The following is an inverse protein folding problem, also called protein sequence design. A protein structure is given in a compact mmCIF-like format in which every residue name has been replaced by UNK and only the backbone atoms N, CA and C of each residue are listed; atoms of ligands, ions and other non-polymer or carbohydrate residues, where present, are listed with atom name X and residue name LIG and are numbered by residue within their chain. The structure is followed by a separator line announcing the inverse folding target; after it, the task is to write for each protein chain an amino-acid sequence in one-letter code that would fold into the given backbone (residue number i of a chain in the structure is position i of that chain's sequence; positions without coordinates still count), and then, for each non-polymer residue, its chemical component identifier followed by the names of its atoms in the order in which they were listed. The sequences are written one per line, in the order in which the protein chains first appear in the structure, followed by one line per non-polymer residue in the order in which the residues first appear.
data_IF_761160346876
#
_entry.id   IF_761160346876
#
_cell.length_a   1.000
_cell.length_b   1.000
_cell.length_c   1.000
_cell.angle_alpha   90.00
_cell.angle_beta   90.00
_cell.angle_gamma   90.00
#
_symmetry.space_group_name_H-M   'P 1'
#
loop_
_entity.id
_entity.type
_entity.pdbx_description
1 polymer ?
#
# COMPACT_ATOMS: atom_id res chain seq x y z
N UNK A 1 -42.86 9.94 52.80
CA UNK A 1 -43.00 9.65 51.59
C UNK A 1 -41.27 9.79 51.00
N UNK A 2 -40.85 8.68 50.67
CA UNK A 2 -39.26 8.91 50.32
C UNK A 2 -39.73 8.73 48.90
N UNK A 3 -39.58 9.27 47.71
CA UNK A 3 -39.75 9.49 46.08
C UNK A 3 -38.22 9.16 46.35
N UNK A 4 -38.01 7.68 45.92
CA UNK A 4 -36.66 7.49 45.33
C UNK A 4 -36.13 7.50 44.00
N UNK A 5 -35.50 8.58 44.04
CA UNK A 5 -34.65 8.97 42.75
C UNK A 5 -34.19 7.96 42.25
N UNK A 6 -34.12 7.01 40.89
CA UNK A 6 -33.58 6.34 40.23
C UNK A 6 -33.12 7.03 39.76
N UNK A 7 -31.44 6.90 39.88
CA UNK A 7 -30.16 8.34 39.30
C UNK A 7 -30.56 7.09 37.81
N UNK A 8 -31.04 7.46 36.59
CA UNK A 8 -30.67 6.63 35.63
C UNK A 8 -29.07 7.01 35.07
N UNK A 9 -28.74 5.86 35.41
CA UNK A 9 -27.32 6.01 34.73
C UNK A 9 -27.29 5.66 33.86
N UNK A 10 -27.19 6.88 32.18
CA UNK A 10 -26.88 6.45 30.96
C UNK A 10 -25.27 6.39 31.09
N UNK A 11 -25.14 5.06 31.20
CA UNK A 11 -23.92 4.69 30.30
C UNK A 11 -24.50 5.15 28.96
N UNK A 12 -23.25 6.29 28.75
CA UNK A 12 -23.13 6.71 27.01
C UNK A 12 -22.16 5.35 26.56
N UNK A 13 -22.86 4.55 25.64
CA UNK A 13 -21.74 3.99 25.16
C UNK A 13 -21.32 5.02 24.19
N UNK A 14 -20.03 5.22 25.03
CA UNK A 14 -19.29 5.57 23.89
C UNK A 14 -18.68 4.82 22.52
N UNK A 15 -19.23 5.05 21.59
CA UNK A 15 -19.07 4.53 20.54
C UNK A 15 -17.63 5.34 19.71
N UNK A 16 -16.64 4.55 20.29
CA UNK A 16 -15.31 5.20 19.22
C UNK A 16 -15.92 4.79 18.62
N UNK A 17 -16.25 5.63 17.36
CA UNK A 17 -15.67 5.31 15.79
C UNK A 17 -14.32 5.26 15.53
N UNK A 18 -14.08 4.34 16.22
CA UNK A 18 -12.67 4.37 15.42
C UNK A 18 -12.63 4.91 14.32
N UNK A 19 -11.97 5.99 13.70
CA UNK A 19 -12.22 6.37 12.17
C UNK A 19 -11.15 5.43 11.89
N UNK A 20 -11.29 4.52 10.71
CA UNK A 20 -10.76 3.64 9.99
C UNK A 20 -9.80 3.91 10.04
N UNK A 21 -8.78 3.57 10.59
CA UNK A 21 -7.12 4.44 10.80
C UNK A 21 -6.60 3.77 9.00
N UNK A 22 -6.28 4.55 8.57
CA UNK A 22 -5.87 4.86 7.69
C UNK A 22 -4.83 4.00 7.05
N UNK A 23 -5.24 2.14 6.49
CA UNK A 23 -3.71 1.65 7.29
C UNK A 23 -2.94 1.98 6.69
N UNK A 24 -2.24 1.61 7.55
CA UNK A 24 -0.39 2.32 7.12
C UNK A 24 -0.12 1.60 5.86
N UNK A 25 0.26 2.09 4.40
CA UNK A 25 0.89 1.24 3.52
C UNK A 25 2.65 1.28 4.02
N UNK A 26 2.88 -0.12 3.53
CA UNK A 26 4.26 -0.57 3.48
C UNK A 26 4.89 -0.96 2.27
N UNK A 27 5.64 -0.74 1.59
CA UNK A 27 6.16 -1.07 0.65
C UNK A 27 7.47 -2.64 0.74
N UNK A 28 7.22 -3.78 0.50
CA UNK A 28 7.90 -4.89 0.66
C UNK A 28 8.59 -5.52 -0.82
N UNK A 29 9.27 -6.30 -0.68
CA UNK A 29 10.32 -6.96 -1.12
C UNK A 29 10.83 -8.16 -1.03
N UNK A 30 10.75 -9.02 -1.95
CA UNK A 30 10.81 -11.08 -1.30
C UNK A 30 12.50 -10.66 -0.36
N UNK A 31 12.39 -11.40 0.82
CA UNK A 31 13.48 -11.69 1.57
C UNK A 31 14.68 -11.85 1.58
N UNK A 32 15.03 -12.74 0.05
CA UNK A 32 16.33 -12.33 -0.56
C UNK A 32 16.79 -11.19 -1.24
N UNK A 33 16.08 -10.44 -1.55
CA UNK A 33 16.38 -9.04 -1.78
C UNK A 33 17.66 -8.85 -1.46
N UNK A 34 18.59 -8.16 -2.05
CA UNK A 34 19.46 -7.49 -1.36
C UNK A 34 19.09 -5.81 -1.11
N UNK A 35 18.14 -5.36 -1.20
CA UNK A 35 17.36 -4.34 -1.07
C UNK A 35 17.44 -4.15 0.40
N UNK A 36 17.84 -2.87 0.88
CA UNK A 36 17.83 -2.30 2.54
C UNK A 36 16.52 -1.89 2.17
N UNK A 37 16.21 -0.53 3.52
CA UNK A 37 15.47 0.65 3.68
C UNK A 37 15.62 1.44 2.08
N UNK A 38 14.43 1.74 1.90
CA UNK A 38 14.49 2.84 0.92
C UNK A 38 13.88 3.86 1.54
N UNK A 39 14.02 5.01 0.30
CA UNK A 39 13.27 6.49 0.49
C UNK A 39 11.98 6.49 -0.05
N UNK A 40 11.03 7.06 -0.23
CA UNK A 40 9.85 7.51 -1.07
C UNK A 40 10.50 7.51 -2.55
N UNK A 41 11.21 8.72 -2.90
CA UNK A 41 11.93 8.84 -4.01
C UNK A 41 12.60 7.32 -4.82
N UNK A 42 12.92 6.44 -3.92
CA UNK A 42 13.55 5.13 -4.37
C UNK A 42 12.57 4.24 -5.03
N UNK A 43 11.51 4.41 -3.96
CA UNK A 43 10.33 3.49 -4.33
C UNK A 43 9.64 4.35 -5.80
N UNK A 44 9.57 5.37 -5.65
CA UNK A 44 8.92 5.97 -6.65
C UNK A 44 9.30 5.56 -8.24
N UNK A 45 10.49 5.52 -8.48
CA UNK A 45 11.54 5.16 -9.63
C UNK A 45 10.80 4.06 -9.93
N UNK A 46 10.61 3.05 -9.18
CA UNK A 46 10.25 1.57 -9.56
C UNK A 46 8.50 2.26 -10.08
N UNK A 47 7.79 2.21 -9.25
CA UNK A 47 6.12 2.86 -9.74
C UNK A 47 5.95 3.77 -10.77
N UNK A 48 6.59 4.42 -11.11
CA UNK A 48 6.70 5.15 -11.87
C UNK A 48 7.05 5.05 -13.01
N UNK A 49 7.74 4.06 -13.50
CA UNK A 49 8.67 3.71 -14.23
C UNK A 49 9.93 3.97 -15.03
N UNK A 50 10.52 4.83 -14.01
CA UNK A 50 12.34 5.37 -14.12
C UNK A 50 13.26 4.47 -13.95
N UNK A 51 12.87 3.32 -13.21
CA UNK A 51 13.98 2.11 -13.17
C UNK A 51 13.05 1.00 -13.43
N UNK A 52 13.55 -0.05 -14.11
CA UNK A 52 13.68 -1.06 -14.38
C UNK A 52 14.24 -2.06 -13.21
N UNK A 53 14.80 -2.19 -12.43
CA UNK A 53 15.81 -2.78 -11.52
C UNK A 53 15.05 -3.57 -10.74
N UNK A 54 13.75 -3.36 -10.57
CA UNK A 54 12.83 -4.27 -9.89
C UNK A 54 11.44 -3.90 -10.47
N UNK A 55 10.72 -5.47 -10.62
CA UNK A 55 9.38 -4.97 -10.99
C UNK A 55 8.36 -4.82 -10.18
N UNK A 56 7.34 -3.69 -10.36
CA UNK A 56 6.52 -3.80 -9.49
C UNK A 56 5.22 -3.78 -9.76
N UNK A 57 4.81 -4.51 -8.77
CA UNK A 57 3.22 -5.31 -8.46
C UNK A 57 2.66 -4.26 -7.68
N UNK A 58 1.14 -3.79 -8.44
CA UNK A 58 0.13 -2.99 -8.19
C UNK A 58 -0.68 -3.68 -8.31
N UNK A 59 -2.21 -3.04 -7.36
CA UNK A 59 -2.87 -3.33 -7.39
C UNK A 59 -4.62 -2.50 -8.39
N UNK A 60 -5.51 -3.07 -8.09
CA UNK A 60 -6.28 -2.79 -8.87
C UNK A 60 -6.94 -1.04 -8.40
N UNK A 61 -7.40 -0.23 -9.76
CA UNK A 61 -8.15 1.13 -9.25
C UNK A 61 -8.77 1.24 -8.26
N UNK A 62 -9.78 0.19 -7.79
CA UNK A 62 -10.87 -0.12 -6.99
C UNK A 62 -10.34 0.21 -5.87
N UNK A 63 -8.87 -0.72 -5.68
CA UNK A 63 -8.31 -0.94 -4.11
C UNK A 63 -8.13 0.45 -3.68
N UNK A 64 -8.46 0.57 -2.30
CA UNK A 64 -8.09 2.01 -1.97
C UNK A 64 -6.77 2.32 -1.69
N UNK A 65 -6.46 1.10 -1.09
CA UNK A 65 -4.70 1.47 -0.44
C UNK A 65 -3.88 2.00 -1.64
N UNK A 66 -4.24 1.45 -3.25
CA UNK A 66 -3.54 1.95 -4.30
C UNK A 66 -3.59 3.98 -4.42
N UNK A 67 -4.84 4.00 -4.27
CA UNK A 67 -4.79 5.64 -4.04
C UNK A 67 -3.73 6.24 -2.63
N UNK A 68 -3.65 6.04 -1.61
CA UNK A 68 -2.83 6.22 -0.46
C UNK A 68 -1.58 5.64 -1.10
N UNK A 69 -1.18 4.75 -1.82
CA UNK A 69 0.25 4.50 -1.63
C UNK A 69 0.78 5.53 -2.61
N UNK A 70 0.41 5.79 -3.77
CA UNK A 70 0.55 6.98 -5.13
C UNK A 70 0.50 8.11 -4.16
N UNK A 71 -0.23 8.49 -3.62
CA UNK A 71 -0.02 10.13 -2.67
C UNK A 71 0.88 10.29 -1.63
N UNK A 72 1.11 8.99 -0.59
CA UNK A 72 1.93 8.95 0.34
C UNK A 72 2.98 8.66 -0.43
N UNK A 73 3.78 7.94 -1.42
CA UNK A 73 4.97 7.49 -1.64
C UNK A 73 5.58 8.29 -3.16
N UNK A 74 4.79 8.35 -3.80
CA UNK A 74 4.90 9.24 -5.26
C UNK A 74 4.78 10.46 -5.53
N UNK A 75 3.73 11.04 -4.48
CA UNK A 75 3.28 12.28 -4.09
C UNK A 75 2.35 12.63 -5.74
N UNK A 76 1.45 11.58 -6.37
CA UNK A 76 0.63 11.60 -7.60
C UNK A 76 -0.75 11.22 -7.62
N UNK A 77 -1.79 11.43 -7.55
CA UNK A 77 -2.24 11.10 -7.80
C UNK A 77 -2.73 9.82 -8.23
N UNK A 78 -3.47 8.40 -8.19
CA UNK A 78 -3.42 7.19 -9.60
C UNK A 78 -3.48 7.34 -10.51
N UNK A 79 -4.59 8.82 -11.30
CA UNK A 79 -4.96 8.80 -12.65
C UNK A 79 -3.63 9.36 -13.77
N UNK A 80 -2.48 10.04 -13.01
CA UNK A 80 -1.72 10.65 -12.97
C UNK A 80 -0.24 10.05 -13.17
N UNK A 81 -0.49 8.62 -12.14
CA UNK A 81 0.67 7.45 -12.73
C UNK A 81 0.49 6.23 -13.94
N UNK A 82 -1.51 6.73 -13.70
CA UNK A 82 -1.83 5.88 -14.74
C UNK A 82 -1.59 6.38 -16.58
N UNK A 83 -1.96 7.60 -16.88
CA UNK A 83 -1.58 8.36 -17.53
C UNK A 83 0.01 8.33 -18.03
N UNK A 84 1.02 8.35 -17.00
CA UNK A 84 2.54 8.43 -17.34
C UNK A 84 3.14 6.62 -17.65
N UNK A 85 2.09 5.62 -17.57
CA UNK A 85 2.73 4.49 -17.45
C UNK A 85 2.06 3.95 -19.00
N UNK A 86 0.71 4.49 -18.96
CA UNK A 86 0.57 4.82 -20.82
C UNK A 86 1.25 4.73 -21.91
N UNK A 87 2.00 6.31 -21.59
CA UNK A 87 2.90 7.14 -22.08
C UNK A 87 4.49 6.24 -22.46
N UNK A 88 4.80 5.75 -21.00
CA UNK A 88 5.76 4.77 -21.41
C UNK A 88 5.86 3.34 -22.11
N UNK A 89 4.14 2.79 -22.13
CA UNK A 89 3.98 1.72 -22.60
C UNK A 89 3.91 2.09 -24.25
N UNK A 90 3.06 3.13 -24.60
CA UNK A 90 3.08 3.57 -25.78
C UNK A 90 4.25 3.78 -26.78
N UNK A 91 5.45 4.05 -25.51
CA UNK A 91 6.46 4.56 -26.65
C UNK A 91 7.93 3.48 -26.39
N UNK A 92 7.11 2.39 -25.80
CA UNK A 92 8.08 0.98 -25.72
C UNK A 92 8.60 1.36 -25.15
N UNK A 93 9.17 2.23 -23.86
CA UNK A 93 10.21 2.44 -22.90
C UNK A 93 9.76 1.31 -21.83
N UNK A 94 8.73 1.01 -21.53
CA UNK A 94 8.73 0.35 -20.54
C UNK A 94 7.43 -0.84 -20.82
N UNK A 95 6.83 -1.74 -19.93
CA UNK A 95 6.17 -2.82 -19.74
C UNK A 95 5.33 -2.20 -18.50
N UNK A 96 3.89 -2.31 -18.19
CA UNK A 96 3.25 -1.74 -17.33
C UNK A 96 3.44 -2.78 -16.16
N UNK A 97 3.60 -2.39 -14.85
CA UNK A 97 3.30 -3.55 -13.79
C UNK A 97 2.47 -4.57 -13.81
N UNK A 98 2.97 -5.09 -12.98
CA UNK A 98 1.78 -6.48 -12.96
C UNK A 98 0.91 -6.32 -11.86
N UNK A 99 -0.65 -6.33 -12.77
CA UNK A 99 -1.41 -5.87 -11.39
C UNK A 99 -2.24 -7.28 -11.18
N UNK A 100 -2.25 -7.33 -9.51
CA UNK A 100 -3.07 -8.22 -8.78
C UNK A 100 -3.73 -8.08 -7.86
N UNK A 101 -5.05 -8.68 -7.43
CA UNK A 101 -6.41 -8.75 -7.02
C UNK A 101 -6.58 -7.85 -5.86
N UNK A 102 -5.63 -8.29 -4.61
CA UNK A 102 -5.31 -7.82 -3.14
C UNK A 102 -3.65 -7.57 -2.97
N UNK A 103 -3.85 -6.98 -1.46
CA UNK A 103 -2.79 -7.53 -0.68
C UNK A 103 -1.91 -8.72 -0.64
N UNK A 104 -3.08 -10.13 -0.28
CA UNK A 104 -2.62 -10.88 -0.10
C UNK A 104 -1.97 -11.47 -1.59
N UNK A 105 -2.48 -11.09 -2.92
CA UNK A 105 -1.72 -11.57 -4.04
C UNK A 105 -0.56 -10.81 -4.35
N UNK A 106 -0.60 -9.80 -3.57
CA UNK A 106 0.67 -8.82 -4.01
C UNK A 106 1.96 -9.84 -2.64
N UNK A 107 1.86 -10.31 -1.61
CA UNK A 107 2.45 -10.96 -0.70
C UNK A 107 2.78 -12.04 -1.68
N UNK A 108 2.12 -12.73 -2.13
CA UNK A 108 2.35 -14.19 -2.68
C UNK A 108 3.47 -13.58 -4.09
N UNK A 109 3.32 -12.51 -5.01
CA UNK A 109 3.71 -12.41 -5.95
C UNK A 109 5.24 -11.86 -5.63
N UNK A 110 5.42 -11.15 -4.22
CA UNK A 110 6.68 -10.53 -3.84
C UNK A 110 7.33 -11.87 -3.42
N UNK A 111 6.74 -12.60 -2.39
CA UNK A 111 7.59 -13.52 -1.83
C UNK A 111 7.99 -14.71 -3.35
N UNK A 112 7.42 -14.56 -4.33
CA UNK A 112 7.86 -15.71 -5.20
C UNK A 112 8.98 -15.44 -6.53
N UNK A 113 9.20 -13.89 -6.70
CA UNK A 113 9.88 -13.14 -7.16
C UNK A 113 11.34 -12.11 -6.50
N UNK A 114 12.28 -12.85 -6.23
CA UNK A 114 13.56 -11.81 -6.05
C UNK A 114 13.62 -10.63 -6.18
N UNK A 115 12.97 -9.72 -7.41
CA UNK A 115 13.27 -8.88 -7.74
C UNK A 115 11.51 -8.10 -7.90
N UNK A 116 10.70 -8.48 -7.41
CA UNK A 116 9.66 -8.01 -6.75
C UNK A 116 9.18 -7.11 -5.88
N UNK A 117 8.69 -5.88 -6.17
CA UNK A 117 8.51 -4.77 -5.15
C UNK A 117 6.69 -4.71 -5.29
N UNK A 118 6.51 -4.67 -4.04
CA UNK A 118 5.15 -4.26 -3.81
C UNK A 118 4.97 -3.41 -3.09
N UNK A 119 3.36 -3.09 -3.33
CA UNK A 119 2.99 -2.78 -1.32
C UNK A 119 1.70 -3.28 -0.85
N UNK A 120 1.56 -2.84 0.63
CA UNK A 120 0.08 -3.53 1.29
C UNK A 120 0.30 -2.79 2.23
N UNK A 121 -1.10 -3.27 3.56
CA UNK A 121 -1.48 -3.06 4.47
C UNK A 121 -0.28 -3.03 5.56
N UNK A 122 0.21 -2.68 6.57
CA UNK A 122 1.22 -3.26 7.50
C UNK A 122 0.85 -4.30 8.35
N UNK A 123 -0.91 -4.27 8.23
CA UNK A 123 -1.58 -5.76 8.93
C UNK A 123 -0.97 -7.27 8.45
N UNK A 124 -1.27 -6.93 6.53
CA UNK A 124 -1.10 -8.17 5.89
C UNK A 124 0.53 -8.99 5.74
N UNK A 125 1.29 -7.48 6.99
CA UNK A 125 2.60 -8.49 6.46
C UNK A 125 3.04 -9.50 7.47
N UNK A 126 3.57 -10.74 6.69
CA UNK A 126 4.45 -11.60 7.83
C UNK A 126 5.93 -12.01 7.02
N UNK A 127 6.34 -12.93 7.93
CA UNK A 127 7.89 -13.24 7.18
C UNK A 127 8.18 -13.71 6.02
N UNK A 128 7.19 -14.36 4.59
CA UNK A 128 7.27 -13.56 3.79
C UNK A 128 7.88 -12.83 2.60
N UNK A 129 7.83 -11.69 3.41
CA UNK A 129 8.36 -10.40 2.90
C UNK A 129 8.72 -9.36 3.46
N UNK A 130 10.17 -9.08 2.91
CA UNK A 130 10.60 -7.96 3.79
C UNK A 130 10.24 -6.51 3.52
N UNK A 131 9.88 -5.49 4.89
CA UNK A 131 9.51 -4.11 4.94
C UNK A 131 10.44 -3.63 4.89
N UNK A 132 10.55 -2.53 3.23
CA UNK A 132 11.61 -1.54 3.13
C UNK A 132 11.40 -0.09 3.36
N UNK A 133 9.83 0.06 3.64
CA UNK A 133 9.36 1.40 3.30
C UNK A 133 8.23 1.38 4.13
N UNK A 134 7.93 2.20 5.10
CA UNK A 134 6.37 2.37 6.13
C UNK A 134 5.90 3.73 5.40
N UNK A 135 4.94 3.99 4.99
CA UNK A 135 4.37 5.30 4.65
C UNK A 135 3.32 5.54 5.84
N UNK A 136 3.03 6.01 6.93
CA UNK A 136 2.40 6.50 7.59
C UNK A 136 1.05 7.11 7.26
#
# INVERSE_FOLDING_TARGET
MKTTMKALVLAGAVFAVAAPALAEVVVVVNPKSASGAMTNEQVSQFFLGKSTAMTPIDQPESAPIRAEFYKKVTDKEPSQAKALWSKLVFTGKATQPKEVANSADVKKAVAADPKAIGYMEKSAVDATVKVVLTAP
#
